data_IF_749707362556
#
_entry.id   IF_749707362556
#
_cell.length_a   1.000
_cell.length_b   1.000
_cell.length_c   1.000
_cell.angle_alpha   90.00
_cell.angle_beta   90.00
_cell.angle_gamma   90.00
#
_symmetry.space_group_name_H-M   'P 1'
#
loop_
_entity.id
_entity.type
_entity.pdbx_description
1 polymer ?
#
# COMPACT_ATOMS: atom_id res chain seq x y z
N UNK A 1 -4.40 27.12 -9.19
CA UNK A 1 -4.81 26.25 -9.62
C UNK A 1 -3.33 25.47 -10.57
N UNK A 2 -2.70 25.83 -11.10
CA UNK A 2 -1.33 25.20 -11.93
C UNK A 2 -0.77 24.35 -10.20
N UNK A 3 -0.28 25.33 -9.27
CA UNK A 3 -0.13 25.23 -7.78
C UNK A 3 -0.89 24.07 -7.22
N UNK A 4 -1.73 23.74 -7.29
CA UNK A 4 -2.35 22.68 -6.63
C UNK A 4 -2.11 21.54 -7.23
N UNK A 5 -1.72 21.45 -8.58
CA UNK A 5 -2.11 20.25 -9.82
C UNK A 5 -0.57 19.78 -9.58
N UNK A 6 0.33 20.89 -9.17
CA UNK A 6 2.07 20.36 -8.86
C UNK A 6 1.76 20.13 -7.21
N UNK A 7 0.87 20.18 -6.46
CA UNK A 7 0.92 20.24 -4.69
C UNK A 7 0.45 18.76 -4.85
N UNK A 8 -0.80 18.08 -5.24
CA UNK A 8 -1.14 16.87 -5.98
C UNK A 8 -0.39 15.89 -6.35
N UNK A 9 0.93 16.56 -7.41
CA UNK A 9 1.40 15.40 -7.57
C UNK A 9 2.44 15.39 -6.58
N UNK A 10 3.51 16.11 -5.60
CA UNK A 10 4.11 15.87 -5.21
C UNK A 10 3.45 14.94 -3.99
N UNK A 11 2.12 15.22 -3.81
CA UNK A 11 1.43 14.13 -2.72
C UNK A 11 1.33 12.49 -3.31
N UNK A 12 0.72 12.70 -4.51
CA UNK A 12 0.56 11.21 -4.62
C UNK A 12 2.52 10.39 -4.97
N UNK A 13 3.48 11.60 -5.26
CA UNK A 13 4.73 10.66 -4.97
C UNK A 13 5.08 10.49 -4.19
N UNK A 14 4.36 11.13 -2.71
CA UNK A 14 4.83 10.83 -1.45
C UNK A 14 4.17 9.41 -0.97
N UNK A 15 2.66 9.10 -1.43
CA UNK A 15 1.86 8.29 -1.31
C UNK A 15 2.54 6.96 -1.77
N UNK A 16 2.75 6.95 -3.24
CA UNK A 16 3.43 5.89 -3.99
C UNK A 16 4.99 5.66 -2.66
N UNK A 17 5.39 6.67 -2.67
CA UNK A 17 6.79 5.60 -2.04
C UNK A 17 6.90 5.17 -0.22
N UNK A 18 5.30 5.84 0.27
CA UNK A 18 5.17 5.43 1.70
C UNK A 18 4.50 3.47 0.64
N UNK A 19 3.64 3.44 0.17
CA UNK A 19 3.50 2.33 -0.93
C UNK A 19 4.39 1.36 -0.87
N UNK A 20 5.69 1.78 -1.54
CA UNK A 20 6.77 1.17 -1.47
C UNK A 20 6.93 0.31 -0.34
N UNK A 21 7.69 1.36 0.50
CA UNK A 21 8.12 1.05 2.13
C UNK A 21 7.31 0.39 2.45
N UNK A 22 5.98 0.40 2.76
CA UNK A 22 4.89 -0.87 3.35
C UNK A 22 4.78 -2.45 2.49
N UNK A 23 5.14 -2.45 1.15
CA UNK A 23 5.21 -3.38 0.57
C UNK A 23 6.52 -3.88 0.78
N UNK A 24 7.55 -3.47 0.96
CA UNK A 24 9.07 -4.06 1.49
C UNK A 24 8.74 -4.45 2.73
N UNK A 25 8.23 -3.73 3.58
CA UNK A 25 8.33 -4.17 5.27
C UNK A 25 7.06 -5.35 4.92
N UNK A 26 6.16 -5.54 4.82
CA UNK A 26 5.17 -6.49 4.39
C UNK A 26 5.64 -7.95 3.89
N UNK A 27 6.94 -7.82 2.61
CA UNK A 27 7.58 -9.13 2.47
C UNK A 27 8.67 -9.72 3.04
N UNK A 28 9.27 -8.91 4.30
CA UNK A 28 10.04 -8.89 5.35
C UNK A 28 9.04 -9.93 6.53
N UNK A 29 7.82 -9.44 6.89
CA UNK A 29 6.89 -10.07 7.59
C UNK A 29 6.98 -11.66 7.33
N UNK A 30 6.55 -11.81 5.56
CA UNK A 30 6.18 -12.59 5.17
C UNK A 30 7.32 -13.53 5.19
N UNK A 31 8.64 -13.19 5.14
CA UNK A 31 10.08 -14.20 5.36
C UNK A 31 9.72 -14.57 6.78
N UNK A 32 9.89 -13.93 7.52
CA UNK A 32 9.66 -14.15 8.97
C UNK A 32 8.59 -14.97 9.34
N UNK A 33 7.65 -14.44 8.68
CA UNK A 33 6.33 -15.76 9.49
C UNK A 33 6.79 -17.67 8.33
N UNK A 34 7.10 -17.39 7.41
CA UNK A 34 7.60 -18.64 7.02
C UNK A 34 8.59 -18.91 7.84
N UNK A 35 9.94 -18.58 8.41
CA UNK A 35 10.54 -19.51 9.32
C UNK A 35 9.79 -19.61 10.41
N UNK A 36 9.15 -19.15 11.20
CA UNK A 36 8.20 -19.13 12.27
C UNK A 36 7.92 -20.97 11.64
N UNK A 37 6.91 -20.56 11.06
CA UNK A 37 6.20 -22.09 10.45
C UNK A 37 7.62 -23.29 9.85
N UNK A 38 8.68 -23.12 9.38
CA UNK A 38 9.70 -24.04 9.49
C UNK A 38 10.31 -24.52 11.04
N UNK A 39 10.37 -23.77 12.16
CA UNK A 39 10.46 -23.33 13.06
C UNK A 39 9.35 -24.45 14.00
N UNK A 40 7.91 -24.02 14.07
CA UNK A 40 6.78 -24.63 14.18
C UNK A 40 6.67 -26.26 13.39
N UNK A 41 6.66 -26.19 12.18
CA UNK A 41 7.10 -28.19 11.96
C UNK A 41 8.34 -28.55 12.66
N UNK A 42 9.94 -28.31 12.54
CA UNK A 42 10.67 -28.95 13.06
C UNK A 42 10.22 -29.00 14.72
N UNK A 43 9.60 -28.50 15.49
CA UNK A 43 9.24 -28.02 16.64
C UNK A 43 8.32 -29.20 17.48
N UNK A 44 6.89 -29.52 16.19
CA UNK A 44 6.28 -30.51 16.28
C UNK A 44 6.74 -32.17 15.97
N UNK A 45 7.87 -32.14 15.02
CA UNK A 45 8.77 -33.54 14.80
C UNK A 45 9.41 -33.79 15.90
N UNK A 46 9.65 -32.62 16.84
CA UNK A 46 10.95 -33.00 18.10
C UNK A 46 10.39 -33.50 18.63
N UNK A 47 8.89 -32.73 19.11
CA UNK A 47 7.89 -33.36 20.29
C UNK A 47 7.27 -34.65 19.69
N UNK A 48 6.90 -35.06 18.30
CA UNK A 48 6.97 -36.52 18.53
C UNK A 48 7.59 -36.96 19.29
N UNK A 49 9.11 -37.01 18.13
CA UNK A 49 10.17 -37.50 18.57
C UNK A 49 10.50 -38.50 20.19
N UNK A 50 10.09 -37.13 20.62
CA UNK A 50 10.44 -36.74 22.13
C UNK A 50 9.43 -37.34 23.11
N UNK A 51 7.98 -37.86 22.28
CA UNK A 51 6.56 -38.35 22.71
C UNK A 51 6.72 -40.37 22.59
N UNK A 52 7.23 -40.22 21.11
CA UNK A 52 8.04 -42.16 21.19
C UNK A 52 8.66 -42.24 22.40
N UNK A 53 9.63 -41.36 22.45
CA UNK A 53 10.78 -42.18 23.35
C UNK A 53 10.23 -42.24 24.93
N UNK A 54 9.33 -41.24 25.02
CA UNK A 54 9.16 -41.51 26.56
C UNK A 54 7.88 -42.46 26.39
N UNK A 55 6.98 -43.11 25.27
CA UNK A 55 6.18 -44.42 25.61
C UNK A 55 7.12 -45.35 25.56
N UNK A 56 8.50 -45.35 25.05
CA UNK A 56 9.64 -46.32 25.37
C UNK A 56 9.96 -46.40 26.31
N UNK A 57 10.20 -45.32 26.96
CA UNK A 57 10.81 -45.61 28.57
C UNK A 57 9.78 -46.19 29.79
N UNK A 58 8.32 -46.38 28.97
CA UNK A 58 6.88 -46.42 30.11
C UNK A 58 6.87 -45.70 31.11
N UNK A 59 6.76 -45.96 32.49
CA UNK A 59 6.46 -45.41 33.20
C UNK A 59 7.16 -44.54 34.21
N UNK A 60 8.94 -44.35 33.47
CA UNK A 60 9.57 -43.89 33.53
C UNK A 60 9.47 -42.49 32.82
N UNK A 61 8.95 -42.55 31.39
CA UNK A 61 8.91 -41.89 30.56
C UNK A 61 7.20 -40.51 30.70
N UNK A 62 6.59 -41.06 31.65
CA UNK A 62 5.09 -40.12 31.89
C UNK A 62 5.42 -38.80 31.81
N UNK A 63 6.27 -38.45 32.64
CA UNK A 63 6.15 -36.74 32.84
C UNK A 63 6.90 -36.41 31.95
N UNK A 64 7.62 -37.01 30.79
CA UNK A 64 8.33 -36.71 29.59
C UNK A 64 7.25 -36.69 28.24
N UNK A 65 6.20 -37.30 28.73
CA UNK A 65 5.15 -37.27 27.32
C UNK A 65 4.41 -36.37 27.95
N UNK A 66 3.88 -35.56 28.73
CA UNK A 66 3.16 -34.75 29.02
C UNK A 66 3.77 -33.64 28.38
N UNK A 67 5.48 -33.39 28.94
CA UNK A 67 5.93 -32.21 28.17
C UNK A 67 6.05 -31.74 26.85
N UNK A 68 6.19 -33.12 26.11
CA UNK A 68 6.47 -33.74 24.77
C UNK A 68 5.08 -33.39 24.17
N UNK A 69 3.83 -33.69 24.35
CA UNK A 69 2.27 -32.73 24.33
C UNK A 69 2.27 -31.78 24.18
N UNK A 70 2.83 -31.00 25.28
CA UNK A 70 2.36 -29.51 25.19
C UNK A 70 3.45 -29.19 23.97
N UNK A 71 4.66 -29.24 23.63
CA UNK A 71 5.28 -28.79 22.88
C UNK A 71 5.07 -28.96 21.41
N UNK A 72 4.41 -30.24 20.89
CA UNK A 72 3.67 -30.36 20.04
C UNK A 72 2.35 -29.66 19.44
N UNK A 73 1.36 -29.11 20.41
CA UNK A 73 -0.07 -28.35 20.54
C UNK A 73 0.79 -26.89 20.91
N UNK A 74 2.03 -26.27 20.89
CA UNK A 74 2.54 -25.38 21.11
C UNK A 74 3.04 -25.23 19.35
N UNK A 75 3.75 -26.24 18.94
CA UNK A 75 3.99 -25.97 17.16
C UNK A 75 2.62 -25.86 17.05
N UNK A 76 1.92 -26.67 16.98
CA UNK A 76 0.68 -26.65 15.60
C UNK A 76 0.11 -25.24 15.96
N UNK A 77 0.09 -24.74 16.98
CA UNK A 77 -0.20 -23.56 17.45
C UNK A 77 0.27 -22.30 16.31
N UNK A 78 1.70 -22.45 16.93
CA UNK A 78 2.57 -21.17 15.84
C UNK A 78 2.32 -21.48 14.84
N UNK A 79 2.22 -22.53 14.03
CA UNK A 79 2.16 -22.95 12.73
C UNK A 79 0.54 -22.21 12.47
N UNK A 80 -0.04 -22.14 12.70
CA UNK A 80 -2.02 -21.50 12.72
C UNK A 80 -1.54 -20.06 12.17
N UNK A 81 -1.07 -19.15 13.68
CA UNK A 81 -0.83 -18.28 13.15
C UNK A 81 0.63 -17.85 12.24
N UNK A 82 1.16 -18.49 12.23
CA UNK A 82 2.30 -18.20 11.03
C UNK A 82 1.27 -18.10 10.03
N UNK A 83 0.27 -18.86 9.60
CA UNK A 83 -0.26 -19.26 8.31
C UNK A 83 -1.95 -17.77 8.60
N UNK A 84 -2.11 -17.41 9.60
CA UNK A 84 -2.88 -16.28 9.61
C UNK A 84 -2.02 -14.67 9.11
N UNK A 85 -0.71 -14.93 9.73
CA UNK A 85 0.38 -13.89 9.52
C UNK A 85 0.09 -13.85 8.28
N UNK A 86 0.44 -14.86 7.62
CA UNK A 86 0.54 -15.08 6.01
C UNK A 86 -0.23 -14.66 4.77
N UNK A 87 -1.95 -14.69 5.52
CA UNK A 87 -3.02 -14.25 4.89
C UNK A 87 -3.39 -13.24 5.35
N UNK A 88 -2.95 -12.30 6.17
CA UNK A 88 -3.18 -10.42 6.58
C UNK A 88 -2.14 -10.12 5.85
N UNK A 89 -0.94 -10.47 5.45
CA UNK A 89 0.39 -10.22 4.27
C UNK A 89 -0.33 -9.87 3.41
N UNK A 90 -0.42 -11.21 2.86
CA UNK A 90 -1.49 -11.24 1.30
C UNK A 90 -2.49 -10.34 0.76
N UNK A 91 -3.64 -9.70 2.02
CA UNK A 91 -4.14 -8.95 1.96
C UNK A 91 -4.14 -7.70 1.75
N UNK A 92 -2.82 -6.96 2.59
CA UNK A 92 -1.72 -6.09 2.56
C UNK A 92 -1.19 -5.40 1.22
N UNK A 93 -0.58 -7.01 0.92
CA UNK A 93 0.03 -6.72 -0.96
C UNK A 93 -1.50 -6.25 -1.78
N UNK A 94 -2.32 -6.48 -2.07
CA UNK A 94 -3.64 -6.54 -2.31
C UNK A 94 -3.66 -5.23 -2.07
N UNK A 95 -4.24 -4.67 -0.96
CA UNK A 95 -4.49 -3.40 -1.13
C UNK A 95 -3.59 -2.75 -1.76
N UNK A 96 -2.00 -2.65 -1.07
CA UNK A 96 -1.01 -1.89 -2.11
C UNK A 96 -1.62 -1.79 -3.28
N UNK A 97 -1.91 -2.92 -4.19
CA UNK A 97 -1.80 -2.55 -5.80
C UNK A 97 -3.33 -2.25 -6.37
N UNK A 98 -3.95 -2.33 -5.22
CA UNK A 98 -5.27 -1.46 -5.24
C UNK A 98 -4.99 0.22 -5.38
N UNK A 99 -4.23 0.53 -4.34
CA UNK A 99 -3.58 1.57 -4.18
C UNK A 99 -2.66 2.23 -5.33
N UNK A 100 -1.75 1.48 -5.30
CA UNK A 100 -1.28 1.91 -6.82
C UNK A 100 -1.85 2.10 -8.08
N UNK A 101 -3.02 1.36 -8.79
CA UNK A 101 -4.03 1.55 -9.57
C UNK A 101 -4.96 2.87 -9.06
N UNK A 102 -5.75 3.18 -7.93
CA UNK A 102 -5.72 4.50 -7.71
C UNK A 102 -5.46 5.76 -7.94
N UNK A 103 -3.82 5.68 -7.40
CA UNK A 103 -2.74 6.32 -7.66
C UNK A 103 -2.40 6.93 -9.38
N UNK A 104 -2.33 5.84 -9.98
CA UNK A 104 -2.53 5.89 -11.43
C UNK A 104 -3.77 6.71 -12.04
N UNK A 105 -4.70 6.24 -11.44
CA UNK A 105 -6.34 7.19 -12.06
C UNK A 105 -6.22 8.13 -11.21
N UNK A 106 -5.36 8.38 -10.51
CA UNK A 106 -5.37 10.29 -9.78
C UNK A 106 -4.26 10.76 -10.73
N UNK A 107 -3.21 10.35 -10.91
CA UNK A 107 -2.50 11.17 -12.04
C UNK A 107 -3.16 11.19 -13.76
N UNK A 108 -3.29 10.23 -14.17
CA UNK A 108 -4.39 10.69 -15.26
C UNK A 108 -4.93 11.78 -15.33
N UNK A 109 -6.05 11.63 -14.39
CA UNK A 109 -7.00 12.96 -13.97
C UNK A 109 -6.14 13.99 -13.51
N UNK A 110 -5.73 14.71 -12.79
CA UNK A 110 -4.54 15.64 -12.71
C UNK A 110 -3.74 15.91 -13.82
N UNK A 111 -3.43 14.68 -15.19
CA UNK A 111 -2.82 15.28 -16.21
C UNK A 111 -3.99 16.13 -16.98
N UNK A 112 -5.27 15.19 -17.32
CA UNK A 112 -6.21 15.96 -17.86
C UNK A 112 -6.81 17.01 -17.41
N UNK A 113 -6.97 17.20 -16.15
CA UNK A 113 -7.25 18.51 -15.17
C UNK A 113 -6.15 19.87 -15.60
N UNK A 114 -4.68 19.66 -15.74
CA UNK A 114 -3.69 20.48 -16.20
C UNK A 114 -3.96 20.80 -17.79
N UNK A 115 -4.29 19.93 -18.35
CA UNK A 115 -4.43 20.57 -19.70
C UNK A 115 -5.82 21.62 -19.92
N UNK A 116 -6.78 21.18 -19.68
CA UNK A 116 -7.94 22.28 -19.15
C UNK A 116 -7.27 23.22 -18.63
N UNK A 117 -6.95 23.30 -18.16
CA UNK A 117 -6.17 24.86 -17.01
C UNK A 117 -5.25 25.54 -17.93
N UNK A 118 -4.36 24.50 -18.70
CA UNK A 118 -3.73 25.77 -19.74
C UNK A 118 -4.97 26.44 -21.17
N UNK A 119 -5.78 25.36 -21.38
CA UNK A 119 -6.53 25.95 -22.87
C UNK A 119 -7.42 27.21 -21.78
N UNK A 120 -8.48 26.94 -20.73
CA UNK A 120 -8.88 27.67 -20.22
C UNK A 120 -7.98 29.63 -20.05
N UNK A 121 -6.65 29.19 -19.57
CA UNK A 121 -5.69 30.15 -19.25
C UNK A 121 -5.62 30.97 -20.72
N UNK A 122 -5.29 30.15 -21.69
CA UNK A 122 -5.46 30.82 -23.26
C UNK A 122 -6.48 31.48 -23.72
N UNK A 123 -7.87 30.77 -23.27
CA UNK A 123 -9.46 31.45 -23.75
C UNK A 123 -9.20 33.09 -22.57
N UNK A 124 -8.55 32.83 -21.61
CA UNK A 124 -9.21 33.87 -20.77
C UNK A 124 -7.65 35.14 -21.26
N UNK A 125 -6.79 34.44 -21.73
CA UNK A 125 -6.19 35.88 -22.43
C UNK A 125 -6.27 36.32 -23.33
N UNK A 126 -7.80 35.55 -24.72
CA UNK A 126 -7.90 36.46 -25.92
C UNK A 126 -8.88 36.71 -25.19
N UNK A 127 -9.68 37.00 -24.40
CA UNK A 127 -10.91 37.66 -23.90
C UNK A 127 -10.35 38.70 -23.35
N UNK A 128 -9.47 38.82 -22.38
CA UNK A 128 -8.97 40.46 -22.18
C UNK A 128 -8.48 40.73 -23.11
N UNK A 129 -7.79 40.47 -23.90
CA UNK A 129 -7.03 40.90 -25.60
C UNK A 129 -8.73 41.69 -26.54
N UNK A 130 -9.60 40.72 -26.40
CA UNK A 130 -10.93 40.95 -27.22
C UNK A 130 -11.66 42.75 -26.70
N UNK A 131 -11.76 42.37 -24.70
CA UNK A 131 -11.84 43.44 -24.29
C UNK A 131 -10.91 44.91 -24.24
N UNK A 132 -10.12 44.33 -24.80
CA UNK A 132 -9.07 46.03 -24.76
C UNK A 132 -9.21 46.35 -26.05
N UNK A 133 -9.34 45.39 -27.10
CA UNK A 133 -9.73 46.25 -28.42
C UNK A 133 -11.24 47.13 -28.41
N UNK A 134 -11.82 46.47 -27.66
CA UNK A 134 -13.58 47.23 -27.79
C UNK A 134 -13.32 48.07 -26.84
N UNK A 135 -12.61 48.25 -25.62
CA UNK A 135 -12.32 49.60 -25.08
C UNK A 135 -11.85 50.98 -25.87
N UNK A 136 -10.61 50.06 -26.51
CA UNK A 136 -10.40 51.17 -27.71
C UNK A 136 -10.80 51.98 -28.87
N UNK A 137 -11.71 50.81 -29.22
CA UNK A 137 -12.88 51.11 -30.38
C UNK A 137 -13.99 51.73 -29.54
N UNK A 138 -13.93 51.60 -28.42
CA UNK A 138 -15.60 52.72 -27.76
C UNK A 138 -14.58 54.05 -27.39
N UNK A 139 -13.38 54.15 -27.02
CA UNK A 139 -12.82 55.25 -26.58
C UNK A 139 -12.98 56.36 -28.71
N UNK A 140 -12.64 56.08 -29.35
CA UNK A 140 -12.26 56.50 -31.09
C UNK A 140 -13.83 57.41 -30.93
N UNK A 141 -14.50 56.49 -30.88
CA UNK A 141 -16.21 56.25 -31.39
C UNK A 141 -15.98 57.73 -30.65
N UNK A 142 -16.07 57.86 -29.35
CA UNK A 142 -16.53 59.05 -28.46
C UNK A 142 -15.81 60.15 -28.90
N UNK A 143 -14.32 60.31 -29.44
CA UNK A 143 -13.90 61.24 -30.21
C UNK A 143 -14.42 62.01 -31.19
N UNK A 144 -14.93 60.89 -32.27
CA UNK A 144 -15.42 61.04 -33.46
C UNK A 144 -17.19 62.00 -33.50
N UNK A 145 -17.19 61.85 -32.29
CA UNK A 145 -19.13 62.09 -31.63
C UNK A 145 -18.78 63.94 -31.65
N UNK A 146 -17.57 64.02 -30.94
CA UNK A 146 -17.22 65.81 -30.38
C UNK A 146 -16.70 66.38 -31.80
#
# INVERSE_FOLDING_TARGET
MADSITQLSNEINTITERARETAEKVGKIEGISHLVREIADSSNLLGLNAAIEAARAGEHGRGFSIVAEEVRKMANTSKQHAEEINDHTNQIQNHIKQLNHLIQSVNEEASSQSAAIEELTATMQEINTNIQVLADIAKENIEVEK
#
